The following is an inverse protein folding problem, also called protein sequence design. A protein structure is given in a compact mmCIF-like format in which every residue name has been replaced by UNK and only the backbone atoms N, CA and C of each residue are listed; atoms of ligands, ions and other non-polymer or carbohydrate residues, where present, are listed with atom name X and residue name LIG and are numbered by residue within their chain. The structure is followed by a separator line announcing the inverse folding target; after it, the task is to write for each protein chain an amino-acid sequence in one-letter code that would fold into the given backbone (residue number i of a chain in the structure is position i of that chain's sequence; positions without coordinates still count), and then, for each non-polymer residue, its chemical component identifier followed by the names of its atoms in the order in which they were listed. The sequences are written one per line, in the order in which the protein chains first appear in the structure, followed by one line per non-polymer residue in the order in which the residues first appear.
data_IF_360734359351
#
_entry.id   IF_360734359351
#
_cell.length_a   1.000
_cell.length_b   1.000
_cell.length_c   1.000
_cell.angle_alpha   90.00
_cell.angle_beta   90.00
_cell.angle_gamma   90.00
#
_symmetry.space_group_name_H-M   'P 1'
#
loop_
_entity.id
_entity.type
_entity.pdbx_description
1 polymer ?
#
# COMPACT_ATOMS: atom_id res chain seq x y z
N UNK A 1 21.38 12.84 -38.86
CA UNK A 1 19.72 12.03 -38.57
C UNK A 1 18.81 12.55 -37.69
N UNK A 2 17.56 12.66 -38.13
CA UNK A 2 16.94 13.02 -37.61
C UNK A 2 15.69 12.21 -37.37
N UNK A 3 15.44 12.00 -35.88
CA UNK A 3 14.28 11.27 -35.34
C UNK A 3 13.62 12.15 -34.93
N UNK A 4 12.24 12.22 -35.64
CA UNK A 4 11.01 13.19 -35.35
C UNK A 4 9.59 12.02 -34.35
N UNK A 5 9.82 12.86 -33.63
CA UNK A 5 9.15 12.46 -32.33
C UNK A 5 7.48 12.46 -32.92
N UNK A 6 6.62 11.26 -32.85
CA UNK A 6 5.35 11.28 -32.97
C UNK A 6 4.32 11.54 -31.71
N UNK A 7 3.62 12.28 -31.46
CA UNK A 7 2.78 12.45 -30.25
C UNK A 7 1.45 11.75 -30.94
N UNK A 8 1.21 10.84 -30.70
CA UNK A 8 -0.77 10.59 -31.42
C UNK A 8 -1.26 10.94 -29.80
N UNK A 9 -1.69 11.97 -29.92
CA UNK A 9 -3.34 12.29 -28.47
C UNK A 9 -4.40 11.82 -29.40
N UNK A 10 -4.85 10.42 -29.03
CA UNK A 10 -6.51 10.27 -29.47
C UNK A 10 -7.19 10.17 -28.29
N UNK A 11 -8.05 11.18 -27.92
CA UNK A 11 -8.97 11.19 -26.59
C UNK A 11 -10.41 10.36 -27.65
N UNK A 12 -11.01 9.59 -27.14
CA UNK A 12 -12.60 8.90 -27.57
C UNK A 12 -13.28 9.32 -26.38
N UNK A 13 -13.55 10.33 -26.18
CA UNK A 13 -15.10 10.58 -25.49
C UNK A 13 -16.83 9.75 -26.29
N UNK A 14 -17.18 8.92 -25.92
CA UNK A 14 -18.18 8.39 -26.39
C UNK A 14 -19.26 8.38 -25.79
N UNK A 15 -19.86 9.50 -25.27
CA UNK A 15 -21.22 9.64 -23.92
C UNK A 15 -22.17 8.77 -25.10
N UNK A 16 -23.08 7.99 -24.33
CA UNK A 16 -23.61 7.29 -24.21
C UNK A 16 -25.16 7.46 -23.90
N UNK A 17 -25.64 8.69 -24.57
CA UNK A 17 -26.78 8.92 -24.35
C UNK A 17 -28.27 7.55 -24.29
N UNK A 18 -28.23 7.27 -22.83
CA UNK A 18 -29.69 5.98 -22.70
C UNK A 18 -30.82 6.64 -22.50
N UNK A 19 -32.09 7.44 -23.23
CA UNK A 19 -33.13 7.74 -22.51
C UNK A 19 -33.71 7.14 -22.32
N UNK A 20 -34.29 7.26 -21.19
CA UNK A 20 -35.16 6.08 -20.33
C UNK A 20 -36.21 7.00 -19.93
N UNK A 21 -37.25 6.59 -20.61
CA UNK A 21 -38.68 7.67 -20.18
C UNK A 21 -39.23 6.51 -19.23
N UNK A 22 -38.96 6.81 -18.03
CA UNK A 22 -39.98 6.04 -17.17
C UNK A 22 -41.26 6.89 -16.65
N UNK A 23 -42.79 6.73 -16.90
CA UNK A 23 -43.79 7.44 -16.85
C UNK A 23 -44.45 6.62 -15.39
N UNK A 24 -44.43 7.46 -14.37
CA UNK A 24 -45.22 6.82 -13.07
C UNK A 24 -46.48 7.70 -13.12
N UNK A 25 -47.83 7.61 -13.13
CA UNK A 25 -48.39 8.60 -12.71
C UNK A 25 -48.91 8.65 -10.88
N UNK A 26 -49.26 9.85 -10.63
CA UNK A 26 -49.82 10.14 -9.20
C UNK A 26 -49.71 9.58 -8.12
N UNK A 27 -49.39 10.31 -7.27
CA UNK A 27 -50.43 11.15 -6.24
C UNK A 27 -50.10 12.45 -5.70
N UNK A 28 -50.61 13.46 -5.15
CA UNK A 28 -50.32 14.61 -4.24
C UNK A 28 -50.30 14.25 -2.99
N UNK A 29 -49.08 14.62 -2.27
CA UNK A 29 -48.89 15.65 -1.09
C UNK A 29 -48.11 16.84 -0.76
N UNK A 30 -48.43 17.35 -0.48
CA UNK A 30 -47.69 18.48 0.10
C UNK A 30 -46.55 18.47 0.95
N UNK A 31 -45.23 19.34 0.86
CA UNK A 31 -43.83 19.52 1.07
C UNK A 31 -43.10 19.19 0.03
N UNK A 32 -42.39 20.55 0.14
CA UNK A 32 -41.07 20.35 -0.78
C UNK A 32 -40.02 20.63 0.32
N UNK A 33 -39.48 19.50 -0.04
CA UNK A 33 -38.18 19.15 0.67
C UNK A 33 -36.89 18.94 -0.38
N UNK A 34 -36.35 20.40 -0.23
CA UNK A 34 -35.13 20.44 -1.00
C UNK A 34 -33.70 19.02 -0.80
N UNK A 35 -34.10 18.10 -1.64
CA UNK A 35 -33.28 16.70 -1.35
C UNK A 35 -31.39 17.65 -1.82
N UNK A 36 -31.56 18.06 -1.44
CA UNK A 36 -29.73 18.32 -1.87
C UNK A 36 -28.62 16.97 -1.76
N UNK A 37 -28.04 16.82 -3.47
CA UNK A 37 -27.34 15.25 -3.14
C UNK A 37 -26.67 15.23 -2.29
N UNK A 38 -26.66 13.86 -1.42
CA UNK A 38 -25.39 13.29 -0.74
C UNK A 38 -24.28 13.44 -1.25
N UNK A 39 -23.07 14.77 -0.70
CA UNK A 39 -21.84 14.52 -1.49
C UNK A 39 -21.27 12.85 -0.85
N UNK A 40 -20.87 11.61 -1.55
CA UNK A 40 -20.81 10.75 -1.18
C UNK A 40 -18.84 10.85 -0.70
N UNK A 41 -18.91 11.12 0.41
CA UNK A 41 -17.02 11.54 0.92
C UNK A 41 -16.66 9.80 0.67
N UNK A 42 -16.12 9.66 -0.43
CA UNK A 42 -15.55 8.59 -0.10
C UNK A 42 -13.98 8.75 0.89
N UNK A 43 -14.52 7.89 2.11
CA UNK A 43 -13.14 8.32 2.90
C UNK A 43 -11.63 7.44 2.25
N UNK A 44 -10.96 8.35 1.33
CA UNK A 44 -9.48 7.98 1.25
C UNK A 44 -9.08 7.33 1.89
N UNK A 45 -8.59 5.49 1.95
CA UNK A 45 -8.17 5.04 2.54
C UNK A 45 -6.68 5.41 3.09
N UNK A 46 -5.37 5.54 4.21
CA UNK A 46 -4.35 6.13 3.91
C UNK A 46 -4.14 5.06 4.04
N UNK A 47 -2.65 4.35 3.33
CA UNK A 47 -1.99 3.89 3.41
C UNK A 47 -1.63 2.45 4.10
N UNK A 48 -1.02 3.71 5.35
CA UNK A 48 -0.52 3.58 6.37
C UNK A 48 -1.33 2.73 7.55
N UNK A 49 -2.75 3.43 7.51
CA UNK A 49 -3.91 2.49 8.04
C UNK A 49 -3.49 1.00 8.79
N UNK A 50 -3.63 0.92 10.08
CA UNK A 50 -3.43 -0.08 10.63
C UNK A 50 -1.91 -1.38 10.48
N UNK A 51 -0.94 -0.01 10.16
CA UNK A 51 0.28 0.00 10.41
C UNK A 51 0.99 0.52 11.62
N UNK A 52 2.10 -0.47 12.50
CA UNK A 52 2.29 -0.01 13.49
C UNK A 52 3.87 0.74 12.78
N UNK A 53 4.11 1.65 13.47
CA UNK A 53 5.00 2.74 12.49
C UNK A 53 6.01 2.37 13.26
N UNK A 54 7.54 2.11 12.39
CA UNK A 54 8.64 1.88 13.15
C UNK A 54 9.79 3.43 13.01
N UNK A 55 10.35 3.64 13.91
CA UNK A 55 11.49 4.66 13.82
C UNK A 55 12.43 4.53 12.64
N UNK A 56 12.15 5.25 11.92
CA UNK A 56 12.84 5.10 10.49
C UNK A 56 14.52 4.81 10.20
N UNK A 57 15.40 5.58 11.93
CA UNK A 57 16.55 5.22 12.02
C UNK A 57 17.16 3.97 12.12
N UNK A 58 16.09 3.55 13.30
CA UNK A 58 16.08 2.70 13.67
C UNK A 58 15.96 1.34 13.20
N UNK A 59 14.85 1.30 12.08
CA UNK A 59 14.96 0.36 10.75
C UNK A 59 16.38 0.28 9.92
N UNK A 60 16.93 1.66 9.41
CA UNK A 60 17.88 1.51 8.64
C UNK A 60 19.12 0.68 9.55
N UNK A 61 19.25 1.40 10.76
CA UNK A 61 20.40 0.77 11.44
C UNK A 61 20.59 -0.41 11.71
N UNK A 62 19.24 -1.40 11.99
CA UNK A 62 18.76 -2.41 12.58
C UNK A 62 19.47 -3.75 11.12
N UNK A 63 18.71 -3.14 10.00
CA UNK A 63 19.02 -3.76 8.80
C UNK A 63 19.88 -3.43 8.18
N UNK A 64 20.94 -2.64 8.50
CA UNK A 64 22.29 -2.45 8.02
C UNK A 64 21.85 -1.69 6.80
N UNK A 65 20.93 -0.84 6.06
CA UNK A 65 20.39 -0.36 5.14
C UNK A 65 21.43 0.68 4.74
N UNK A 66 22.07 0.19 3.25
CA UNK A 66 23.47 1.01 2.78
C UNK A 66 22.81 1.63 1.08
N UNK A 67 22.10 1.13 0.51
CA UNK A 67 21.19 1.22 -0.47
C UNK A 67 20.75 2.62 -0.73
N UNK A 68 20.75 3.17 -1.76
CA UNK A 68 20.56 5.02 -1.84
C UNK A 68 18.78 4.37 -3.10
N UNK A 69 18.09 3.55 -3.45
CA UNK A 69 17.22 3.75 -4.13
C UNK A 69 16.32 2.58 -4.04
N UNK A 70 14.80 2.42 -4.14
CA UNK A 70 14.15 1.61 -3.85
C UNK A 70 14.61 -0.05 -3.95
N UNK A 71 14.93 -0.51 -5.42
CA UNK A 71 15.55 -1.76 -5.69
C UNK A 71 16.44 -2.57 -5.10
N UNK A 72 17.17 -1.60 -4.42
CA UNK A 72 18.70 -1.96 -4.27
C UNK A 72 18.50 -1.88 -2.36
N UNK A 73 17.64 -1.44 -1.88
CA UNK A 73 16.77 -1.58 -0.08
C UNK A 73 16.19 -2.66 -0.31
N UNK A 74 15.42 -2.98 -1.27
CA UNK A 74 14.69 -4.42 -1.33
C UNK A 74 15.35 -5.46 -1.22
N UNK A 75 16.22 -5.31 -2.37
CA UNK A 75 17.56 -6.38 -2.47
C UNK A 75 18.40 -6.86 -1.48
N UNK A 76 18.38 -5.73 -0.58
CA UNK A 76 19.42 -5.85 0.50
C UNK A 76 18.40 -6.83 2.01
N UNK A 77 17.34 -5.99 1.94
CA UNK A 77 16.39 -6.39 3.17
C UNK A 77 16.27 -8.48 2.42
N UNK A 78 16.04 -8.50 1.10
CA UNK A 78 15.74 -9.97 0.88
C UNK A 78 17.14 -10.94 0.88
N UNK A 79 17.98 -10.29 0.71
CA UNK A 79 19.19 -10.58 0.64
C UNK A 79 19.90 -11.37 2.16
N UNK A 80 19.59 -10.46 3.11
CA UNK A 80 19.93 -10.68 4.67
C UNK A 80 19.46 -11.97 5.30
N UNK A 81 18.45 -12.52 4.47
CA UNK A 81 17.75 -14.09 5.20
C UNK A 81 18.15 -15.07 4.53
N UNK A 82 19.51 -15.53 3.79
CA UNK A 82 19.63 -16.88 2.91
C UNK A 82 19.72 -17.58 3.69
N UNK A 83 20.02 -17.74 5.01
CA UNK A 83 20.62 -18.78 5.97
C UNK A 83 19.03 -18.91 6.43
N UNK A 84 17.94 -20.45 5.69
CA UNK A 84 17.01 -21.25 6.35
C UNK A 84 16.68 -21.31 7.69
N UNK A 85 16.19 -20.21 8.16
CA UNK A 85 15.86 -19.73 9.77
C UNK A 85 14.77 -21.10 9.92
N UNK A 86 14.90 -21.37 11.02
CA UNK A 86 13.98 -22.59 11.53
C UNK A 86 12.16 -21.96 11.47
N UNK A 87 11.71 -22.62 10.61
CA UNK A 87 10.26 -23.05 11.08
C UNK A 87 9.78 -21.87 9.71
N UNK A 88 10.89 -21.35 9.16
CA UNK A 88 10.60 -19.87 7.82
C UNK A 88 9.82 -20.79 6.42
N UNK A 89 8.93 -20.68 6.20
CA UNK A 89 8.03 -21.29 4.99
C UNK A 89 8.01 -20.31 3.84
N UNK A 90 7.87 -18.94 4.25
CA UNK A 90 8.15 -18.21 2.55
C UNK A 90 8.48 -16.54 2.66
N UNK A 91 9.05 -16.25 2.00
CA UNK A 91 9.59 -14.98 1.75
C UNK A 91 9.35 -14.17 0.26
N UNK A 92 8.43 -13.14 0.44
CA UNK A 92 7.94 -12.13 -0.54
C UNK A 92 8.06 -10.41 -0.26
N UNK A 93 8.63 -9.86 -1.27
CA UNK A 93 8.99 -8.75 -1.32
C UNK A 93 8.38 -7.86 -2.64
N UNK A 94 8.06 -7.17 -2.74
CA UNK A 94 7.47 -6.05 -3.93
C UNK A 94 7.87 -4.88 -3.64
N UNK A 95 8.27 -4.13 -4.73
CA UNK A 95 8.83 -3.07 -5.12
C UNK A 95 8.00 -2.24 -6.07
N UNK A 96 7.09 -0.89 -5.48
CA UNK A 96 6.05 -0.16 -6.72
C UNK A 96 6.54 1.08 -6.34
N UNK A 97 6.66 1.48 -7.36
CA UNK A 97 6.26 3.25 -7.87
C UNK A 97 5.25 4.11 -8.57
N UNK A 98 4.40 4.45 -7.40
CA UNK A 98 2.79 5.44 -7.42
C UNK A 98 3.52 6.24 -8.26
N UNK A 99 4.82 7.21 -8.38
CA UNK A 99 5.11 8.20 -8.79
C UNK A 99 6.35 8.18 -9.08
N UNK A 100 7.09 9.08 -10.25
CA UNK A 100 8.46 9.43 -10.47
C UNK A 100 9.09 9.34 -9.19
N UNK A 101 8.41 10.15 -8.19
CA UNK A 101 9.63 10.94 -6.77
C UNK A 101 9.13 9.77 -5.53
N UNK A 102 8.39 8.40 -5.55
CA UNK A 102 7.88 8.08 -4.83
C UNK A 102 7.62 6.68 -4.88
N UNK A 103 8.46 5.40 -3.85
CA UNK A 103 8.19 3.98 -3.69
C UNK A 103 7.85 3.92 -2.98
N UNK A 104 7.05 2.64 -2.61
CA UNK A 104 7.15 1.92 -1.41
C UNK A 104 7.69 0.45 -1.33
N UNK A 105 8.00 -0.29 -0.97
CA UNK A 105 8.61 -1.68 -0.70
C UNK A 105 7.39 -2.54 0.14
N UNK A 106 6.85 -3.45 0.03
CA UNK A 106 6.26 -4.58 0.88
C UNK A 106 6.90 -5.74 0.84
N UNK A 107 7.49 -6.00 2.27
CA UNK A 107 8.36 -6.67 2.45
C UNK A 107 7.42 -8.03 3.10
N UNK A 108 7.32 -9.36 3.19
CA UNK A 108 6.13 -10.01 3.73
C UNK A 108 7.60 -11.44 4.07
N UNK A 109 7.39 -11.80 5.41
CA UNK A 109 7.97 -13.22 5.77
C UNK A 109 6.73 -13.97 6.57
N UNK A 110 5.97 -14.90 6.23
CA UNK A 110 5.19 -16.40 6.88
C UNK A 110 6.42 -17.30 7.29
N UNK A 111 5.68 -17.61 8.64
CA UNK A 111 6.65 -18.78 9.25
C UNK A 111 7.43 -18.60 10.16
N UNK A 112 7.20 -17.09 10.41
CA UNK A 112 8.75 -16.39 11.66
C UNK A 112 8.78 -18.08 12.68
N UNK A 113 9.58 -17.97 13.01
CA UNK A 113 10.32 -18.94 14.66
C UNK A 113 9.53 -18.91 15.69
N UNK A 114 9.18 -17.70 15.89
CA UNK A 114 8.59 -16.88 17.20
C UNK A 114 7.05 -17.53 17.23
N UNK A 115 7.23 -18.04 18.89
CA UNK A 115 6.24 -19.47 19.21
C UNK A 115 4.27 -18.36 18.79
N UNK A 116 4.55 -17.00 19.39
CA UNK A 116 3.59 -16.16 19.21
C UNK A 116 3.27 -15.33 17.59
N UNK A 117 4.52 -15.29 16.76
CA UNK A 117 4.21 -14.15 15.72
C UNK A 117 4.13 -15.63 14.43
N UNK A 118 3.01 -15.63 13.61
CA UNK A 118 3.19 -16.40 12.41
C UNK A 118 3.58 -15.53 11.20
N UNK A 119 3.14 -14.67 11.14
CA UNK A 119 4.11 -13.76 9.49
C UNK A 119 4.35 -12.46 10.01
N UNK A 120 4.82 -11.81 9.65
CA UNK A 120 5.24 -10.28 9.69
C UNK A 120 5.28 -9.85 8.21
N UNK A 121 5.03 -8.48 7.76
CA UNK A 121 5.16 -7.49 7.26
C UNK A 121 5.30 -6.04 7.01
N UNK A 122 6.07 -5.44 6.87
CA UNK A 122 6.98 -4.05 6.29
C UNK A 122 6.14 -3.40 5.25
N UNK A 123 6.22 -2.19 5.56
CA UNK A 123 6.05 -1.33 4.54
C UNK A 123 7.20 -0.26 4.61
N UNK A 124 8.21 -0.03 3.83
CA UNK A 124 9.08 0.75 3.76
C UNK A 124 8.44 1.83 2.71
N UNK A 125 8.79 3.19 2.70
CA UNK A 125 8.27 4.17 1.52
C UNK A 125 9.43 4.88 1.48
N UNK A 126 9.51 5.65 0.51
CA UNK A 126 11.13 5.80 0.00
C UNK A 126 10.51 7.33 -0.84
N UNK A 127 11.04 8.38 -0.93
CA UNK A 127 11.04 9.18 -1.49
C UNK A 127 12.42 9.94 -2.12
N UNK A 128 12.13 10.23 -3.63
CA UNK A 128 13.03 11.23 -4.04
C UNK A 128 13.40 12.20 -3.84
N UNK A 129 14.59 12.73 -3.34
CA UNK A 129 14.85 14.13 -3.38
C UNK A 129 15.82 14.80 -4.03
N UNK A 130 15.74 15.01 -5.31
CA UNK A 130 17.15 16.15 -6.28
C UNK A 130 18.10 14.76 -6.66
N UNK A 131 17.32 13.77 -6.98
CA UNK A 131 17.77 12.32 -7.18
C UNK A 131 18.40 11.44 -6.41
N UNK A 132 18.34 11.81 -5.23
CA UNK A 132 18.37 10.54 -3.85
C UNK A 132 17.21 10.33 -3.22
N UNK A 133 17.25 8.87 -3.69
CA UNK A 133 15.79 8.58 -2.35
C UNK A 133 16.46 8.24 -0.89
N UNK A 134 15.51 8.63 -0.34
CA UNK A 134 15.24 8.63 1.09
C UNK A 134 14.67 7.74 1.76
N UNK A 135 14.56 6.57 2.48
CA UNK A 135 13.37 5.90 3.44
C UNK A 135 12.60 7.32 3.83
N UNK A 136 11.15 7.42 4.04
CA UNK A 136 10.58 8.32 4.89
C UNK A 136 9.66 8.18 5.64
N UNK A 137 9.00 6.62 5.67
CA UNK A 137 8.80 6.27 6.62
C UNK A 137 8.46 4.21 6.60
N UNK A 138 7.98 3.96 7.92
CA UNK A 138 8.24 2.59 8.17
C UNK A 138 7.53 2.14 8.69
N UNK A 139 6.94 1.38 8.31
CA UNK A 139 5.87 0.51 9.05
C UNK A 139 5.29 -0.94 9.40
N UNK A 140 5.16 -1.44 10.20
CA UNK A 140 5.20 -3.09 10.21
C UNK A 140 3.43 -3.27 10.61
N UNK A 141 3.38 -4.72 10.44
CA UNK A 141 2.30 -5.56 10.36
C UNK A 141 2.49 -7.35 10.95
N UNK A 142 1.39 -7.41 11.85
CA UNK A 142 2.19 -8.71 12.35
C UNK A 142 0.07 -9.81 11.80
N UNK A 143 0.59 -10.86 12.05
CA UNK A 143 -0.13 -11.69 12.11
C UNK A 143 0.50 -12.77 13.37
N UNK A 144 -0.78 -12.89 14.37
CA UNK A 144 -0.51 -13.86 15.22
C UNK A 144 -1.05 -15.27 15.29
N UNK A 145 0.40 -16.23 15.64
CA UNK A 145 -0.08 -17.89 15.76
C UNK A 145 -1.30 -18.20 16.20
N UNK A 146 -1.26 -17.68 17.92
CA UNK A 146 -1.90 -18.52 19.03
C UNK A 146 -2.27 -17.62 19.69
N UNK A 147 -3.31 -17.71 20.56
CA UNK A 147 -3.71 -16.83 21.99
C UNK A 147 -4.87 -15.71 21.02
N UNK A 148 -5.13 -14.65 22.19
CA UNK A 148 -6.51 -13.61 21.83
C UNK A 148 -5.55 -12.57 20.74
N UNK A 149 -4.60 -13.30 20.13
CA UNK A 149 -4.08 -12.23 19.39
C UNK A 149 -4.65 -12.19 17.80
N UNK A 150 -4.35 -11.05 16.94
CA UNK A 150 -5.14 -11.26 15.78
C UNK A 150 -4.48 -12.16 14.54
N UNK A 151 -5.49 -12.88 14.03
CA UNK A 151 -5.02 -13.58 12.82
C UNK A 151 -4.83 -12.97 11.14
N UNK A 152 -5.57 -11.93 11.57
CA UNK A 152 -5.39 -11.09 10.48
C UNK A 152 -4.12 -9.93 10.32
N UNK A 153 -3.48 -8.88 9.56
CA UNK A 153 -2.80 -8.39 9.13
C UNK A 153 -2.95 -7.13 10.52
N UNK A 154 -2.49 -6.61 10.89
CA UNK A 154 -2.45 -6.01 12.19
C UNK A 154 -1.56 -4.98 13.07
N UNK A 155 -1.37 -3.89 13.28
CA UNK A 155 -0.24 -3.28 14.07
C UNK A 155 -0.04 -3.33 15.07
N UNK A 156 -0.96 -4.51 15.97
CA UNK A 156 -1.15 -4.53 17.45
C UNK A 156 0.19 -6.20 17.13
N UNK A 157 1.43 -6.11 18.22
CA UNK A 157 2.07 -6.76 18.94
C UNK A 157 1.23 -8.07 18.96
N UNK A 158 1.58 -9.52 18.77
CA UNK A 158 0.93 -10.48 19.07
C UNK A 158 1.86 -10.86 21.09
N UNK A 159 1.08 -11.21 21.26
CA UNK A 159 0.86 -11.35 22.77
C UNK A 159 1.60 -12.38 23.12
#
# INVERSE_FOLDING_TARGET
MKRTISFLVTLIFAFVLALGLVVNSASADTGAVVQFPAIVTSKQSNPRDNFREINVQEFIDRNQIKATNPKAVAAQLFSRLQEEEEGRRSEDISVKYPTMETAFIVYTIKGLPDDSTDSSRDRIELKSNQNKWEIVWVGSQSKCRRGSGNRDWSSSICP
#
